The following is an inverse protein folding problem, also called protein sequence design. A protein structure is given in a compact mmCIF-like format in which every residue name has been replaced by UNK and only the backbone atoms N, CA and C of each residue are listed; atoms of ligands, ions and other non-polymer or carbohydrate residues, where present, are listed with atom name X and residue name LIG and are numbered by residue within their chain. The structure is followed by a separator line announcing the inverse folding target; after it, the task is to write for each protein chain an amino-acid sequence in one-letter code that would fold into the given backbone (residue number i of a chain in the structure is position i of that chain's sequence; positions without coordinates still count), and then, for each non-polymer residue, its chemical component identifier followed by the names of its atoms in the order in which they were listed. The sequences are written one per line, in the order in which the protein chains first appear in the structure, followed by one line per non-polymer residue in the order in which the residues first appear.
data_IF_263951184903
#
_entry.id   IF_263951184903
#
_cell.length_a   1.000
_cell.length_b   1.000
_cell.length_c   1.000
_cell.angle_alpha   90.00
_cell.angle_beta   90.00
_cell.angle_gamma   90.00
#
_symmetry.space_group_name_H-M   'P 1'
#
loop_
_entity.id
_entity.type
_entity.pdbx_description
1 polymer ?
#
# COMPACT_ATOMS: atom_id res chain seq x y z
N UNK A 1 -19.65 30.70 -10.71
CA UNK A 1 -19.70 30.00 -11.94
C UNK A 1 -19.89 28.71 -11.90
N UNK A 2 -21.13 27.67 -11.70
CA UNK A 2 -21.35 26.45 -11.75
C UNK A 2 -20.39 26.05 -12.76
N UNK A 3 -19.24 25.15 -12.12
CA UNK A 3 -18.27 24.31 -12.53
C UNK A 3 -18.84 23.08 -13.46
N UNK A 4 -19.49 22.58 -13.94
CA UNK A 4 -19.99 21.86 -15.00
C UNK A 4 -18.92 21.07 -15.94
N UNK A 5 -18.50 19.56 -15.59
CA UNK A 5 -17.96 18.90 -16.20
C UNK A 5 -18.61 17.73 -17.29
N UNK A 6 -17.80 16.94 -18.10
CA UNK A 6 -18.74 15.90 -18.84
C UNK A 6 -18.27 14.55 -17.68
N UNK A 7 -17.11 14.74 -17.02
CA UNK A 7 -16.41 13.37 -16.54
C UNK A 7 -16.20 14.02 -15.07
N UNK A 8 -16.52 13.64 -13.39
CA UNK A 8 -16.08 13.47 -12.67
C UNK A 8 -15.09 12.18 -11.48
N UNK A 9 -14.25 12.16 -11.68
CA UNK A 9 -13.90 10.98 -11.06
C UNK A 9 -13.49 11.68 -9.52
N UNK A 10 -14.08 10.93 -8.67
CA UNK A 10 -14.02 11.06 -7.01
C UNK A 10 -12.57 9.82 -6.22
N UNK A 11 -11.60 10.38 -6.35
CA UNK A 11 -10.75 9.61 -5.77
C UNK A 11 -9.45 9.81 -6.94
N UNK A 12 -8.13 10.37 -6.63
CA UNK A 12 -7.13 9.97 -7.62
C UNK A 12 -5.80 9.38 -7.42
N UNK A 13 -6.71 8.08 -7.01
CA UNK A 13 -6.15 6.60 -7.04
C UNK A 13 -5.50 5.70 -8.55
N UNK A 14 -5.34 4.31 -8.60
CA UNK A 14 -5.02 3.87 -9.79
C UNK A 14 -6.32 3.99 -10.78
N UNK A 15 -7.72 3.62 -10.21
CA UNK A 15 -9.24 3.64 -10.87
C UNK A 15 -9.44 5.16 -11.21
N UNK A 16 -9.29 6.11 -10.75
CA UNK A 16 -9.79 7.51 -10.94
C UNK A 16 -9.14 8.44 -11.56
N UNK A 17 -7.51 7.70 -11.75
CA UNK A 17 -6.33 8.77 -12.76
C UNK A 17 -6.70 7.69 -13.60
N UNK A 18 -6.43 6.67 -14.24
CA UNK A 18 -6.95 6.12 -15.40
C UNK A 18 -8.01 6.29 -16.18
N UNK A 19 -9.17 6.30 -15.55
CA UNK A 19 -10.44 7.00 -16.62
C UNK A 19 -10.34 8.31 -16.52
N UNK A 20 -9.71 9.34 -15.51
CA UNK A 20 -10.07 10.95 -15.60
C UNK A 20 -8.42 10.71 -17.19
N UNK A 21 -7.57 10.39 -16.83
CA UNK A 21 -6.59 10.62 -17.95
C UNK A 21 -7.60 9.74 -19.55
N UNK A 22 -8.14 8.57 -19.47
CA UNK A 22 -8.83 8.41 -20.52
C UNK A 22 -9.93 9.27 -21.38
N UNK A 23 -10.65 9.47 -20.09
CA UNK A 23 -11.65 10.51 -20.77
C UNK A 23 -11.24 12.34 -21.28
N UNK A 24 -10.34 12.45 -20.77
CA UNK A 24 -9.25 14.13 -20.84
C UNK A 24 -8.38 13.43 -22.50
N UNK A 25 -8.02 12.37 -22.46
CA UNK A 25 -7.24 12.58 -23.84
C UNK A 25 -8.65 12.00 -25.04
N UNK A 26 -9.66 11.94 -24.94
CA UNK A 26 -11.35 11.80 -25.73
C UNK A 26 -11.63 13.27 -25.94
N UNK A 27 -10.81 14.45 -25.10
CA UNK A 27 -11.67 15.46 -24.97
C UNK A 27 -12.52 16.05 -24.74
N UNK A 28 -12.71 15.17 -23.13
CA UNK A 28 -13.54 15.14 -22.75
C UNK A 28 -12.83 16.74 -21.67
N UNK A 29 -14.51 17.60 -20.65
CA UNK A 29 -13.85 17.94 -19.40
C UNK A 29 -13.64 17.71 -18.60
N UNK A 30 -12.32 16.82 -18.16
CA UNK A 30 -12.76 16.60 -16.66
C UNK A 30 -12.41 16.75 -15.65
N UNK A 31 -12.54 16.55 -14.02
CA UNK A 31 -12.22 16.93 -12.80
C UNK A 31 -12.11 16.01 -12.10
N UNK A 32 -10.94 15.50 -11.42
CA UNK A 32 -10.32 14.67 -10.35
C UNK A 32 -10.52 15.28 -9.16
N UNK A 33 -11.34 14.60 -8.01
CA UNK A 33 -11.59 14.50 -6.85
C UNK A 33 -10.78 14.23 -5.81
N UNK A 34 -9.76 14.45 -4.82
CA UNK A 34 -8.88 13.98 -4.38
C UNK A 34 -8.43 14.24 -3.09
N UNK A 35 -8.60 14.27 -2.11
CA UNK A 35 -8.30 15.02 -0.33
C UNK A 35 -6.18 14.80 0.02
N UNK A 36 -5.85 13.92 -0.78
CA UNK A 36 -4.35 13.78 -0.41
C UNK A 36 -3.56 13.59 -2.02
N UNK A 37 -2.76 12.65 -1.47
CA UNK A 37 -1.79 12.83 -3.12
C UNK A 37 -2.14 11.67 -4.18
N UNK A 38 -1.64 12.38 -5.83
CA UNK A 38 -2.05 11.40 -6.50
C UNK A 38 -1.69 9.79 -6.32
N UNK A 39 -1.81 9.05 -7.09
CA UNK A 39 -1.51 7.91 -6.96
C UNK A 39 -2.32 7.13 -6.31
N UNK A 40 -2.62 7.41 -5.21
CA UNK A 40 -3.95 6.58 -4.25
C UNK A 40 -3.12 5.49 -3.14
N UNK A 41 -3.48 4.40 -2.96
CA UNK A 41 -3.06 3.66 -1.92
C UNK A 41 -1.53 2.83 -2.80
N UNK A 42 -1.36 2.65 -4.00
CA UNK A 42 -0.72 2.16 -4.68
C UNK A 42 0.75 2.10 -5.23
N UNK A 43 0.55 3.65 -5.07
CA UNK A 43 1.96 4.77 -4.93
C UNK A 43 2.04 4.68 -3.72
N UNK A 44 1.39 5.32 -2.67
CA UNK A 44 2.03 5.60 -1.90
C UNK A 44 2.21 4.78 -0.53
N UNK A 45 1.69 3.90 -0.60
CA UNK A 45 0.81 3.03 1.14
C UNK A 45 0.71 1.74 0.59
N UNK A 46 1.14 1.00 -0.90
CA UNK A 46 1.12 -0.13 -0.93
C UNK A 46 1.78 -0.83 -2.13
N UNK A 47 1.99 -1.00 -3.31
CA UNK A 47 2.21 -2.12 -4.49
C UNK A 47 3.93 -1.24 -4.47
N UNK A 48 4.25 0.25 -4.70
CA UNK A 48 5.37 0.69 -5.02
C UNK A 48 6.39 0.54 -3.84
N UNK A 49 6.30 1.24 -2.58
CA UNK A 49 7.09 1.11 -1.55
C UNK A 49 6.88 -0.54 -0.84
N UNK A 50 6.08 -1.02 -1.00
CA UNK A 50 6.04 -2.88 -0.81
C UNK A 50 6.97 -2.93 -1.72
N UNK A 51 7.07 -2.98 -3.24
CA UNK A 51 8.03 -3.39 -3.75
C UNK A 51 9.38 -2.91 -3.61
N UNK A 52 9.81 -1.76 -3.41
CA UNK A 52 11.02 -1.22 -2.77
C UNK A 52 11.63 -1.84 -2.22
N UNK A 53 10.60 -2.20 -0.72
CA UNK A 53 11.39 -2.70 0.45
C UNK A 53 11.44 -4.20 -0.10
N UNK A 54 10.65 -5.09 -0.78
CA UNK A 54 10.84 -6.38 -1.34
C UNK A 54 12.26 -6.61 -2.06
N UNK A 55 12.91 -5.48 -2.95
CA UNK A 55 13.85 -5.21 -3.77
C UNK A 55 15.13 -5.32 -2.20
N UNK A 56 15.00 -4.78 -1.50
CA UNK A 56 15.87 -4.74 -0.61
C UNK A 56 16.07 -5.92 0.61
N UNK A 57 15.09 -6.68 0.43
CA UNK A 57 14.81 -8.00 1.42
C UNK A 57 15.85 -8.90 -0.30
N UNK A 58 15.24 -8.59 -1.29
CA UNK A 58 16.02 -9.51 -2.43
C UNK A 58 17.45 -9.57 -2.58
N UNK A 59 17.53 -8.28 -2.05
CA UNK A 59 19.48 -8.04 -2.33
C UNK A 59 19.92 -8.70 -1.18
N UNK A 60 18.97 -8.25 0.40
CA UNK A 60 19.86 -9.28 1.49
C UNK A 60 19.56 -10.81 1.11
N UNK A 61 18.92 -11.45 0.98
CA UNK A 61 19.09 -12.77 0.45
C UNK A 61 19.97 -12.45 -0.47
N UNK A 62 19.93 -12.24 -1.68
CA UNK A 62 21.63 -12.40 -2.48
C UNK A 62 22.70 -12.01 -1.81
N UNK A 63 22.97 -11.59 -0.56
CA UNK A 63 24.49 -11.15 -0.14
C UNK A 63 24.63 -12.51 1.00
N UNK A 64 23.23 -12.68 1.31
CA UNK A 64 23.39 -14.06 2.05
C UNK A 64 24.19 -15.03 1.14
N UNK A 65 23.25 -15.52 0.53
CA UNK A 65 23.66 -16.44 -0.34
C UNK A 65 25.06 -16.24 -1.61
N UNK A 66 25.75 -14.99 -1.42
CA UNK A 66 26.57 -15.11 -2.80
C UNK A 66 28.09 -15.86 -1.71
N UNK A 67 28.72 -15.99 -1.19
CA UNK A 67 29.32 -16.71 -0.69
C UNK A 67 29.54 -18.14 -0.76
N UNK A 68 28.78 -18.67 -1.15
CA UNK A 68 28.00 -19.83 -1.98
C UNK A 68 28.15 -20.33 -2.87
N UNK A 69 28.86 -19.49 -4.14
CA UNK A 69 28.97 -18.97 -5.28
C UNK A 69 29.94 -18.66 -5.32
N UNK A 70 31.14 -18.38 -4.37
CA UNK A 70 32.37 -17.67 -4.88
C UNK A 70 32.38 -16.28 -5.18
N UNK A 71 31.19 -15.53 -4.32
CA UNK A 71 31.53 -13.83 -4.10
C UNK A 71 32.14 -13.82 -3.03
N UNK A 72 32.80 -13.62 -1.96
CA UNK A 72 33.21 -13.08 -0.70
C UNK A 72 31.95 -12.02 -0.17
N UNK A 73 30.98 -12.32 0.75
CA UNK A 73 30.06 -10.84 1.08
C UNK A 73 29.47 -11.28 2.52
N UNK A 74 29.76 -10.21 3.62
CA UNK A 74 29.68 -10.21 4.72
C UNK A 74 27.88 -9.55 4.98
N UNK A 75 26.68 -9.97 5.76
CA UNK A 75 25.77 -9.25 5.75
C UNK A 75 26.05 -8.27 6.95
N UNK A 76 25.60 -7.14 6.85
CA UNK A 76 25.56 -5.84 7.66
C UNK A 76 24.53 -5.70 8.30
N UNK A 77 24.14 -4.42 9.54
CA UNK A 77 22.92 -4.47 9.78
C UNK A 77 22.67 -3.22 8.29
N UNK A 78 20.83 -3.38 8.27
CA UNK A 78 19.96 -2.95 7.11
C UNK A 78 20.35 -1.51 7.42
N UNK A 79 20.18 -0.55 6.86
CA UNK A 79 20.34 1.28 7.29
C UNK A 79 18.69 1.05 6.73
N UNK A 80 18.41 1.58 7.79
CA UNK A 80 16.12 1.30 7.32
C UNK A 80 16.30 3.02 7.35
N UNK A 81 17.41 3.69 7.66
CA UNK A 81 16.93 5.29 7.31
C UNK A 81 17.16 5.61 6.22
N UNK A 82 17.73 4.51 5.08
CA UNK A 82 18.26 5.23 3.81
C UNK A 82 17.59 4.18 3.11
N UNK A 83 17.38 3.23 3.35
CA UNK A 83 15.79 2.45 2.62
C UNK A 83 14.89 3.26 2.59
N UNK A 84 14.44 3.73 3.39
CA UNK A 84 13.14 4.53 3.74
C UNK A 84 13.19 6.33 2.95
N UNK A 85 14.18 6.78 3.30
CA UNK A 85 14.69 7.45 2.34
C UNK A 85 14.60 7.58 0.56
N UNK A 86 15.31 6.19 0.41
CA UNK A 86 15.25 5.80 -1.30
C UNK A 86 14.10 5.56 -1.43
N UNK A 87 13.41 5.08 -0.60
CA UNK A 87 11.82 4.54 -1.25
C UNK A 87 10.87 6.01 -1.23
N UNK A 88 11.17 6.94 -0.45
CA UNK A 88 10.46 7.99 -0.53
C UNK A 88 10.50 8.86 -1.73
N UNK A 89 11.76 9.18 -1.57
CA UNK A 89 12.51 9.65 -3.09
C UNK A 89 11.86 9.51 -4.56
N UNK A 90 11.53 7.90 -4.30
CA UNK A 90 11.29 6.78 -5.47
C UNK A 90 9.77 7.15 -5.56
N UNK A 91 8.94 7.28 -4.43
CA UNK A 91 7.60 7.92 -4.81
C UNK A 91 7.33 9.23 -4.76
N UNK A 92 8.06 10.24 -4.27
CA UNK A 92 8.46 11.63 -4.40
C UNK A 92 8.22 11.59 -6.30
N UNK A 93 8.93 11.37 -6.96
CA UNK A 93 9.17 11.19 -8.33
C UNK A 93 7.69 10.53 -9.04
N UNK A 94 7.30 9.53 -8.92
CA UNK A 94 5.99 9.15 -9.33
C UNK A 94 5.01 10.30 -8.97
N UNK A 95 4.76 10.95 -7.79
CA UNK A 95 3.61 11.61 -7.40
C UNK A 95 3.81 13.17 -8.66
N UNK A 96 5.31 13.66 -8.75
CA UNK A 96 5.36 14.78 -9.10
C UNK A 96 5.13 14.31 -10.73
N UNK A 97 5.12 13.33 -11.05
CA UNK A 97 5.03 12.78 -12.33
C UNK A 97 3.64 13.36 -12.93
N UNK A 98 2.83 12.50 -11.96
CA UNK A 98 1.08 12.57 -11.81
C UNK A 98 0.83 13.90 -11.90
N UNK A 99 1.29 14.81 -10.96
CA UNK A 99 0.99 15.96 -10.76
C UNK A 99 1.33 17.09 -12.06
N UNK A 100 2.17 17.00 -12.65
CA UNK A 100 2.91 17.38 -13.89
C UNK A 100 1.53 16.97 -15.01
N UNK A 101 1.43 15.59 -15.10
CA UNK A 101 1.06 14.61 -15.71
C UNK A 101 -0.67 15.15 -16.16
N UNK A 102 -1.46 15.08 -14.66
CA UNK A 102 -2.69 15.68 -14.14
C UNK A 102 -2.75 17.35 -15.49
N UNK A 103 -2.00 18.14 -15.01
CA UNK A 103 -1.60 19.26 -15.92
C UNK A 103 -1.66 19.57 -17.36
N UNK A 104 -0.36 18.59 -17.53
CA UNK A 104 -0.46 18.28 -19.32
C UNK A 104 -2.05 17.80 -19.83
N UNK A 105 -2.54 17.35 -19.34
CA UNK A 105 -3.94 16.86 -19.82
C UNK A 105 -5.07 17.58 -19.70
N UNK A 106 -4.46 18.69 -18.96
CA UNK A 106 -5.86 19.78 -18.55
C UNK A 106 -6.97 18.97 -17.79
N UNK A 107 -6.75 18.79 -16.77
CA UNK A 107 -7.69 17.73 -15.86
C UNK A 107 -7.39 18.80 -14.50
N UNK A 108 -9.02 19.10 -14.26
CA UNK A 108 -9.47 19.85 -13.14
C UNK A 108 -8.79 19.05 -11.71
N UNK A 109 -7.67 19.50 -10.79
CA UNK A 109 -7.58 18.91 -9.68
C UNK A 109 -8.27 19.77 -8.78
N UNK A 110 -9.45 18.87 -8.09
CA UNK A 110 -9.99 19.64 -6.90
C UNK A 110 -9.38 19.08 -5.89
N UNK A 111 -8.63 19.41 -4.89
CA UNK A 111 -8.18 19.38 -3.68
C UNK A 111 -9.49 19.42 -2.39
N UNK A 112 -9.60 18.05 -2.00
CA UNK A 112 -10.30 17.99 -0.82
C UNK A 112 -11.30 16.67 -0.67
N UNK A 113 -12.22 16.67 -0.07
CA UNK A 113 -13.44 15.12 -0.04
C UNK A 113 -14.42 15.86 -0.44
N UNK A 114 -14.92 14.64 -1.52
CA UNK A 114 -16.62 15.11 -2.17
C UNK A 114 -17.75 14.15 -1.34
N UNK A 115 -18.60 15.02 -1.54
CA UNK A 115 -19.98 14.43 -0.98
C UNK A 115 -21.18 14.32 -1.59
N UNK A 116 -21.99 13.38 -2.15
CA UNK A 116 -23.04 13.44 -2.59
C UNK A 116 -23.97 14.53 -2.37
N UNK A 117 -24.51 15.17 -3.34
CA UNK A 117 -25.68 16.43 -2.77
C UNK A 117 -27.02 15.83 -3.59
N UNK A 118 -26.84 14.90 -4.43
CA UNK A 118 -27.67 14.47 -5.38
C UNK A 118 -27.20 13.43 -6.23
N UNK A 119 -27.88 12.98 -6.99
CA UNK A 119 -27.54 12.12 -7.95
C UNK A 119 -26.47 12.59 -8.91
N UNK A 120 -26.22 14.08 -9.62
CA UNK A 120 -24.95 14.68 -10.29
C UNK A 120 -24.70 15.75 -10.11
N UNK A 121 -24.48 15.85 -8.61
CA UNK A 121 -23.34 17.02 -8.11
C UNK A 121 -23.02 16.58 -6.63
N UNK A 122 -22.07 16.99 -6.59
CA UNK A 122 -20.81 16.95 -5.81
C UNK A 122 -20.92 18.56 -4.73
N UNK A 123 -20.08 18.00 -3.46
CA UNK A 123 -19.94 19.33 -2.92
C UNK A 123 -18.61 19.05 -2.51
N UNK A 124 -17.07 20.22 -2.33
CA UNK A 124 -15.91 19.66 -1.85
C UNK A 124 -15.76 21.18 -1.55
N UNK A 125 -15.33 21.22 0.08
CA UNK A 125 -14.54 22.19 0.31
C UNK A 125 -16.32 23.01 0.67
N UNK A 126 -17.73 22.86 0.39
CA UNK A 126 -18.13 24.28 0.40
C UNK A 126 -18.61 24.30 -0.71
N UNK A 127 -18.60 24.15 -2.41
CA UNK A 127 -17.76 24.45 -3.15
C UNK A 127 -18.89 23.15 -3.89
N UNK A 128 -20.12 23.68 -4.89
CA UNK A 128 -20.77 22.68 -5.98
C UNK A 128 -19.86 22.51 -6.84
N UNK A 129 -19.66 21.15 -7.53
CA UNK A 129 -19.92 20.95 -8.99
C UNK A 129 -20.55 19.48 -9.14
N UNK A 130 -20.45 19.59 -10.58
CA UNK A 130 -21.66 18.97 -11.46
C UNK A 130 -21.44 17.98 -12.61
N UNK A 131 -21.92 16.90 -12.61
CA UNK A 131 -21.28 16.17 -14.03
C UNK A 131 -22.28 15.62 -14.72
N UNK A 132 -21.98 14.97 -16.01
CA UNK A 132 -22.87 13.92 -16.84
C UNK A 132 -22.47 12.76 -16.25
N UNK A 133 -21.41 12.50 -16.07
CA UNK A 133 -20.79 11.32 -15.51
C UNK A 133 -19.91 11.03 -14.27
N UNK A 134 -20.44 10.54 -12.90
CA UNK A 134 -19.41 10.62 -11.99
C UNK A 134 -18.94 9.14 -11.60
N UNK A 135 -17.25 8.89 -11.31
CA UNK A 135 -16.96 7.73 -11.03
C UNK A 135 -16.70 7.53 -9.74
N UNK A 136 -17.04 6.51 -8.87
CA UNK A 136 -16.41 6.66 -7.41
C UNK A 136 -15.11 5.48 -7.78
N UNK A 137 -14.13 5.74 -7.07
CA UNK A 137 -12.66 4.96 -7.29
C UNK A 137 -12.37 5.48 -5.72
N UNK A 138 -12.87 5.89 -4.64
CA UNK A 138 -12.71 6.14 -3.34
C UNK A 138 -11.45 5.49 -2.80
N UNK A 139 -11.32 3.98 -3.70
CA UNK A 139 -10.36 2.86 -2.51
C UNK A 139 -10.83 2.15 -1.62
N UNK A 140 -9.59 1.77 -0.40
CA UNK A 140 -10.15 1.43 0.56
C UNK A 140 -9.39 1.59 1.41
N UNK A 141 -9.80 1.40 3.05
CA UNK A 141 -8.65 1.13 4.15
C UNK A 141 -8.63 0.29 4.98
N UNK A 142 -7.34 0.24 5.93
CA UNK A 142 -7.19 -1.35 6.64
C UNK A 142 -8.36 -0.79 7.57
N UNK A 143 -8.20 -2.22 7.79
CA UNK A 143 -9.30 -2.52 9.29
C UNK A 143 -8.17 -2.91 10.60
N UNK A 144 -9.05 -2.36 11.27
CA UNK A 144 -8.51 -2.34 12.95
C UNK A 144 -9.24 -2.81 13.56
N UNK A 145 -9.08 -4.43 14.45
CA UNK A 145 -10.05 -5.03 14.80
C UNK A 145 -10.92 -4.62 16.51
N UNK A 146 -12.04 -4.60 17.07
CA UNK A 146 -12.73 -4.05 17.81
C UNK A 146 -12.60 -4.76 19.41
N UNK A 147 -11.12 -4.95 19.63
CA UNK A 147 -10.46 -5.99 20.32
C UNK A 147 -9.72 -5.02 21.57
N UNK A 148 -10.03 -5.16 22.88
CA UNK A 148 -9.13 -4.18 23.58
C UNK A 148 -7.53 -4.17 23.43
N UNK A 149 -7.05 -2.95 23.49
CA UNK A 149 -5.65 -2.42 23.12
C UNK A 149 -5.21 -2.59 21.03
N UNK A 150 -6.09 -2.97 20.80
CA UNK A 150 -6.37 -2.35 19.17
C UNK A 150 -5.46 -1.17 19.05
N UNK A 151 -5.80 -0.61 19.33
CA UNK A 151 -4.85 0.94 19.06
C UNK A 151 -3.37 1.15 19.54
N UNK A 152 -2.70 -0.20 20.37
CA UNK A 152 -1.26 0.05 19.87
C UNK A 152 -0.68 -0.76 19.04
N UNK A 153 -1.68 -1.54 18.01
CA UNK A 153 -0.89 -1.89 16.83
C UNK A 153 -1.35 -0.83 15.45
N UNK A 154 -0.63 -1.19 14.23
CA UNK A 154 -0.50 -0.44 13.59
C UNK A 154 -0.52 -1.18 12.44
N UNK A 155 -1.57 -0.58 11.31
CA UNK A 155 -1.50 -1.13 10.15
C UNK A 155 -0.52 -1.40 8.97
N UNK A 156 -0.76 -1.36 7.69
CA UNK A 156 0.01 -1.22 6.38
C UNK A 156 0.65 -0.21 6.17
N UNK A 157 -0.48 0.56 6.46
CA UNK A 157 0.23 2.66 6.68
C UNK A 157 1.30 2.72 7.34
N UNK A 158 0.87 2.28 8.71
CA UNK A 158 1.86 2.56 9.93
C UNK A 158 3.43 1.63 10.14
N UNK A 159 2.95 0.58 8.77
CA UNK A 159 4.54 0.15 8.56
C UNK A 159 5.39 1.02 7.37
N UNK A 160 4.59 1.66 6.33
CA UNK A 160 5.33 2.09 5.80
C UNK A 160 5.65 3.97 6.74
N UNK A 161 5.24 4.08 7.45
CA UNK A 161 5.36 5.48 8.51
C UNK A 161 6.58 5.05 9.00
N UNK A 162 6.94 3.42 9.59
CA UNK A 162 7.90 3.25 10.47
C UNK A 162 9.70 4.04 10.07
N UNK A 163 9.82 4.76 10.85
CA UNK A 163 11.31 5.40 10.55
C UNK A 163 12.58 4.68 11.30
N UNK A 164 12.04 3.69 11.83
CA UNK A 164 13.18 2.79 12.22
C UNK A 164 12.92 1.06 12.32
N UNK A 165 13.47 0.64 12.36
CA UNK A 165 13.02 -1.01 11.81
C UNK A 165 12.77 -1.56 13.44
N UNK A 166 11.72 -2.08 13.22
CA UNK A 166 11.05 -3.10 14.77
C UNK A 166 11.75 -4.52 14.56
N UNK A 167 12.55 -4.25 15.79
CA UNK A 167 13.36 -5.55 16.11
C UNK A 167 12.61 -7.07 16.14
N UNK A 168 11.25 -7.00 16.85
CA UNK A 168 10.23 -8.01 17.51
C UNK A 168 8.88 -7.52 16.49
N UNK A 169 8.51 -7.89 15.50
CA UNK A 169 7.00 -7.70 14.95
C UNK A 169 6.11 -9.01 15.14
N UNK A 170 4.80 -8.39 15.60
CA UNK A 170 3.65 -9.89 15.48
C UNK A 170 3.13 -9.05 14.18
N UNK A 171 2.52 -9.91 13.36
CA UNK A 171 1.91 -9.95 11.81
C UNK A 171 0.63 -10.30 12.08
N UNK A 172 -0.81 -9.73 12.49
CA UNK A 172 -1.86 -10.42 12.33
C UNK A 172 -2.49 -10.14 11.19
N UNK A 173 -3.08 -11.32 10.49
CA UNK A 173 -3.69 -11.82 9.46
C UNK A 173 -2.17 -12.53 8.39
N UNK A 174 -3.31 -14.08 7.88
CA UNK A 174 -2.40 -14.59 6.53
C UNK A 174 -2.63 -14.28 5.39
N UNK A 175 -3.52 -12.97 5.26
CA UNK A 175 -3.40 -12.52 3.75
C UNK A 175 -2.37 -12.00 3.16
N UNK A 176 -2.20 -11.67 2.32
CA UNK A 176 -1.21 -10.95 0.74
C UNK A 176 -0.20 -10.08 1.90
N UNK A 177 -1.16 -9.47 2.36
CA UNK A 177 -0.41 -7.74 2.86
C UNK A 177 0.41 -8.45 3.92
N UNK A 178 0.07 -9.95 4.89
CA UNK A 178 0.78 -10.14 6.17
C UNK A 178 1.68 -11.13 5.35
N UNK A 179 1.73 -11.65 4.67
CA UNK A 179 2.76 -12.76 4.36
C UNK A 179 3.84 -11.49 3.77
N UNK A 180 3.55 -10.65 2.69
CA UNK A 180 4.63 -10.05 2.51
C UNK A 180 5.14 -9.21 3.30
N UNK A 181 4.44 -8.74 4.30
CA UNK A 181 5.55 -7.51 5.08
C UNK A 181 6.45 -8.61 5.79
N UNK A 182 5.68 -10.02 6.64
CA UNK A 182 6.24 -10.85 7.04
C UNK A 182 7.83 -11.39 6.49
N UNK A 183 7.72 -11.50 5.38
CA UNK A 183 8.98 -11.68 4.69
C UNK A 183 10.32 -10.89 4.28
N UNK A 184 9.26 -9.50 4.00
CA UNK A 184 10.41 -8.18 4.20
C UNK A 184 10.92 -7.75 5.77
N UNK A 185 10.12 -7.90 6.73
CA UNK A 185 11.02 -7.75 8.02
C UNK A 185 12.01 -8.73 8.11
N UNK A 186 11.46 -9.66 8.00
CA UNK A 186 12.69 -11.28 8.44
C UNK A 186 13.35 -11.21 7.86
N UNK A 187 13.73 -10.66 5.97
CA UNK A 187 15.23 -10.87 5.09
C UNK A 187 15.59 -10.09 5.77
N UNK A 188 15.10 -8.58 6.05
CA UNK A 188 15.77 -7.35 6.70
C UNK A 188 16.24 -7.53 8.41
N UNK A 189 16.23 -8.46 8.95
CA UNK A 189 16.69 -8.84 10.62
C UNK A 189 15.98 -8.64 11.77
N UNK A 190 14.56 -8.50 11.20
CA UNK A 190 13.39 -8.07 12.41
C UNK A 190 13.40 -9.89 12.98
N UNK A 191 12.59 -9.84 14.22
CA UNK A 191 12.39 -11.02 14.40
C UNK A 191 10.73 -10.87 14.26
N UNK A 192 10.17 -12.28 13.29
CA UNK A 192 8.64 -11.94 13.11
C UNK A 192 7.82 -13.08 13.62
N UNK A 193 6.88 -12.88 14.22
CA UNK A 193 5.39 -14.11 14.32
C UNK A 193 4.58 -13.70 13.05
N UNK A 194 4.31 -14.27 12.43
CA UNK A 194 3.28 -14.15 12.02
C UNK A 194 1.52 -15.35 12.57
N UNK A 195 0.47 -14.10 12.53
CA UNK A 195 -0.62 -14.89 13.41
C UNK A 195 -1.75 -14.93 12.29
N UNK A 196 -2.43 -16.55 12.06
CA UNK A 196 -3.45 -15.96 11.27
C UNK A 196 -4.87 -17.03 11.99
N UNK A 197 -5.76 -16.42 11.64
CA UNK A 197 -7.44 -17.35 12.35
C UNK A 197 -7.19 -18.44 11.54
N UNK A 198 -7.10 -18.42 10.15
CA UNK A 198 -7.25 -20.07 9.21
C UNK A 198 -5.92 -20.71 9.85
N UNK A 199 -6.17 -22.13 9.18
CA UNK A 199 -5.47 -22.83 9.50
C UNK A 199 -3.71 -23.03 8.76
N UNK A 200 -4.02 -21.97 7.43
CA UNK A 200 -2.68 -21.70 6.87
C UNK A 200 -2.69 -20.13 6.49
N UNK A 201 -1.69 -19.68 5.37
CA UNK A 201 -1.03 -18.19 5.19
C UNK A 201 -2.11 -18.70 3.80
N UNK A 202 -2.26 -17.38 3.55
CA UNK A 202 -3.04 -17.55 2.04
C UNK A 202 -3.84 -18.43 1.67
N UNK A 203 -5.37 -18.28 2.67
CA UNK A 203 -6.44 -19.71 2.84
C UNK A 203 -7.00 -19.72 1.41
N UNK A 204 -6.97 -18.11 0.17
CA UNK A 204 -7.95 -18.26 -0.57
C UNK A 204 -7.07 -19.05 -1.68
N UNK A 205 -5.56 -19.15 -1.89
CA UNK A 205 -5.01 -19.74 -2.72
C UNK A 205 -4.93 -21.13 -2.64
N UNK A 206 -4.19 -21.85 -3.78
CA UNK A 206 -3.88 -23.07 -3.48
C UNK A 206 -3.58 -23.36 -2.47
N UNK A 207 -4.30 -24.50 -2.14
CA UNK A 207 -3.75 -25.44 -0.68
C UNK A 207 -1.95 -25.91 -0.43
N UNK A 208 -1.76 -26.35 -1.97
CA UNK A 208 -0.21 -26.73 -2.44
C UNK A 208 0.83 -25.36 -1.96
N UNK A 209 0.54 -24.54 -2.64
CA UNK A 209 0.87 -23.38 -2.68
C UNK A 209 1.22 -22.96 -1.18
N UNK A 210 0.24 -22.99 -0.47
CA UNK A 210 0.03 -22.60 0.70
C UNK A 210 1.37 -23.07 1.88
N UNK A 211 0.94 -24.00 1.31
CA UNK A 211 1.47 -25.39 2.45
C UNK A 211 3.30 -25.32 2.13
N UNK A 212 4.02 -25.16 0.92
CA UNK A 212 5.03 -24.91 0.46
C UNK A 212 5.27 -23.50 0.96
N UNK A 213 4.40 -22.85 1.00
CA UNK A 213 5.00 -21.49 1.20
C UNK A 213 5.33 -21.33 2.86
N UNK A 214 4.72 -22.03 4.14
CA UNK A 214 4.62 -22.05 5.41
C UNK A 214 5.84 -22.76 5.50
N UNK A 215 6.07 -23.59 4.34
CA UNK A 215 7.47 -24.93 4.97
C UNK A 215 8.29 -23.89 4.80
N UNK A 216 8.63 -22.86 3.26
CA UNK A 216 9.68 -22.19 3.49
C UNK A 216 10.17 -20.89 4.57
N UNK A 217 8.81 -20.58 4.85
CA UNK A 217 8.58 -19.48 5.94
C UNK A 217 8.77 -19.87 7.25
N UNK A 218 8.93 -20.93 7.77
CA UNK A 218 9.42 -21.27 8.55
C UNK A 218 10.87 -22.46 8.41
N UNK A 219 11.53 -22.41 7.28
CA UNK A 219 13.03 -22.50 7.25
C UNK A 219 13.35 -20.89 7.29
N UNK A 220 12.92 -20.16 6.85
CA UNK A 220 13.18 -18.33 6.94
C UNK A 220 13.22 -17.83 8.64
N UNK A 221 13.22 -18.69 9.32
CA UNK A 221 12.58 -18.52 10.45
C UNK A 221 11.46 -17.26 11.33
N UNK A 222 10.51 -17.58 10.45
CA UNK A 222 9.10 -16.85 10.80
C UNK A 222 8.49 -17.72 11.31
N UNK A 223 7.89 -17.11 12.55
CA UNK A 223 7.53 -17.97 13.37
C UNK A 223 5.83 -18.04 13.31
N UNK A 224 5.09 -18.95 12.74
CA UNK A 224 3.75 -19.57 12.24
C UNK A 224 2.46 -19.81 13.62
N UNK A 225 1.62 -19.05 13.45
CA UNK A 225 1.15 -19.31 14.72
C UNK A 225 -0.78 -19.32 14.05
N UNK A 226 -0.99 -20.32 13.38
CA UNK A 226 -1.97 -20.67 12.59
C UNK A 226 -3.23 -21.37 13.88
N UNK A 227 -4.39 -20.78 13.53
CA UNK A 227 -6.01 -21.27 14.33
C UNK A 227 -5.97 -20.45 15.02
N UNK A 228 -5.47 -18.94 15.62
CA UNK A 228 -5.19 -18.17 16.45
C UNK A 228 -6.46 -17.32 16.02
N UNK A 229 -6.97 -16.93 17.94
CA UNK A 229 -7.40 -15.71 17.56
C UNK A 229 -7.07 -15.10 18.12
N UNK A 230 -6.87 -13.48 18.29
CA UNK A 230 -6.17 -12.51 18.75
C UNK A 230 -7.61 -11.81 19.68
N UNK A 231 -7.60 -12.16 21.41
CA UNK A 231 -8.63 -11.49 21.93
C UNK A 231 -8.03 -10.23 22.72
N UNK A 232 -6.93 -9.81 22.54
CA UNK A 232 -6.39 -8.54 23.23
C UNK A 232 -4.86 -8.08 22.76
N UNK A 233 -4.26 -7.14 23.25
CA UNK A 233 -3.64 -6.13 22.79
C UNK A 233 -3.11 -5.21 24.24
N UNK A 234 -1.87 -5.63 24.60
CA UNK A 234 -1.39 -5.22 26.32
C UNK A 234 -0.10 -5.06 26.36
#
# INVERSE_FOLDING_TARGET
MNKHFDLIAIGGGSGGLAVAETAARMGMNVAVVEAHKAGGTCVNNGCVPKKVMWLAASLAHAVDDASAFGIPSQRGQTDWSALVAGRQTYIGNINDYWDGYVDDLNIHWIQGYARFRDAHSIEVGGQHYSADHIVLATGGMPIVPGVPGAGLGITSDGFFDLAQQPRKVAIIGGGYIGVELAGVLQALGSQVSLIALEDRVLEQFDPMISRVLMGEMEKQSIDLHMGFEVNELS
#
